data_IF_526456796296
#
_entry.id   IF_526456796296
#
_cell.length_a   1.000
_cell.length_b   1.000
_cell.length_c   1.000
_cell.angle_alpha   90.00
_cell.angle_beta   90.00
_cell.angle_gamma   90.00
#
_symmetry.space_group_name_H-M   'P 1'
#
loop_
_entity.id
_entity.type
_entity.pdbx_description
1 polymer ?
#
# COMPACT_ATOMS: atom_id res chain seq x y z
N UNK A 1 3.00 18.40 9.30
CA UNK A 1 4.67 18.57 8.92
C UNK A 1 5.20 17.12 8.88
N UNK A 2 5.51 16.28 7.81
CA UNK A 2 5.73 15.40 7.38
C UNK A 2 7.04 15.16 6.74
N UNK A 3 6.64 15.98 5.65
CA UNK A 3 7.56 15.75 4.45
C UNK A 3 8.93 16.01 4.33
N UNK A 4 9.64 15.65 5.92
CA UNK A 4 11.01 15.54 5.91
C UNK A 4 11.68 14.03 5.92
N UNK A 5 10.94 13.34 6.16
CA UNK A 5 11.03 12.30 6.81
C UNK A 5 10.12 10.65 5.60
N UNK A 6 9.76 11.07 4.41
CA UNK A 6 9.36 9.73 3.95
C UNK A 6 10.53 8.90 3.74
N UNK A 7 11.57 9.71 3.25
CA UNK A 7 12.80 8.73 2.98
C UNK A 7 13.61 7.82 4.17
N UNK A 8 13.46 8.30 5.07
CA UNK A 8 14.01 7.81 6.06
C UNK A 8 12.80 6.69 6.57
N UNK A 9 11.55 7.34 6.66
CA UNK A 9 10.11 6.27 7.43
C UNK A 9 10.40 4.73 6.62
N UNK A 10 11.02 4.53 4.55
CA UNK A 10 11.06 3.40 4.43
C UNK A 10 11.95 3.06 4.51
N UNK A 11 13.01 3.15 4.84
CA UNK A 11 14.27 2.60 5.45
C UNK A 11 14.37 2.07 6.97
N UNK A 12 13.83 2.24 8.20
CA UNK A 12 13.69 1.94 9.80
C UNK A 12 12.88 1.41 9.92
N UNK A 13 11.50 0.70 8.78
CA UNK A 13 10.57 0.32 9.43
C UNK A 13 10.54 -1.00 9.00
N UNK A 14 10.44 -2.13 9.62
CA UNK A 14 10.27 -3.54 9.06
C UNK A 14 9.52 -3.80 8.40
N UNK A 15 9.69 -4.58 6.93
CA UNK A 15 8.28 -4.95 6.07
C UNK A 15 7.65 -6.03 6.79
N UNK A 16 6.30 -6.01 6.71
CA UNK A 16 5.52 -7.40 7.28
C UNK A 16 6.06 -8.92 7.70
N UNK A 17 5.84 -9.87 8.36
CA UNK A 17 5.92 -10.86 7.58
C UNK A 17 5.02 -11.55 6.84
N UNK A 18 4.99 -11.86 5.77
CA UNK A 18 4.42 -12.32 4.16
C UNK A 18 3.59 -13.14 5.06
N UNK A 19 3.78 -14.21 5.81
CA UNK A 19 2.49 -15.08 7.35
C UNK A 19 1.16 -14.44 7.53
N UNK A 20 1.63 -12.83 8.19
CA UNK A 20 0.87 -11.87 8.23
C UNK A 20 -0.40 -12.02 7.45
N UNK A 21 0.42 -11.19 6.22
CA UNK A 21 -0.91 -10.69 5.23
C UNK A 21 -1.46 -11.91 4.56
N UNK A 22 -1.11 -13.23 4.95
CA UNK A 22 -1.23 -14.47 4.48
C UNK A 22 -2.38 -14.73 4.84
N UNK A 23 -2.38 -14.76 6.08
CA UNK A 23 -3.18 -15.12 7.30
C UNK A 23 -4.27 -13.81 7.41
N UNK A 24 -4.36 -12.82 7.03
CA UNK A 24 -5.19 -11.62 7.76
C UNK A 24 -6.10 -12.15 5.84
N UNK A 25 -5.70 -11.81 4.85
CA UNK A 25 -6.50 -12.07 3.81
C UNK A 25 -7.11 -13.45 3.66
N UNK A 26 -7.27 -14.62 4.62
CA UNK A 26 -7.70 -15.97 4.64
C UNK A 26 -8.60 -15.62 5.83
N UNK A 27 -7.99 -14.92 6.76
CA UNK A 27 -9.22 -14.54 7.88
C UNK A 27 -10.35 -14.02 7.05
N UNK A 28 -9.93 -13.10 6.56
CA UNK A 28 -11.15 -11.96 5.87
C UNK A 28 -11.80 -12.56 4.45
N UNK A 29 -11.92 -13.41 4.33
CA UNK A 29 -12.00 -14.01 2.85
C UNK A 29 -11.91 -13.26 1.96
N UNK A 30 -10.53 -12.64 1.96
CA UNK A 30 -10.14 -11.65 0.70
C UNK A 30 -9.75 -13.01 -0.34
N UNK A 31 -9.09 -12.55 -1.88
CA UNK A 31 -8.56 -13.66 -2.42
C UNK A 31 -8.52 -12.27 -3.75
N UNK A 32 -7.77 -12.64 -5.00
CA UNK A 32 -7.28 -12.47 -5.99
C UNK A 32 -9.30 -11.60 -6.90
N UNK A 33 -9.80 -11.99 -6.24
CA UNK A 33 -10.92 -11.34 -7.10
C UNK A 33 -11.94 -10.15 -6.22
N UNK A 34 -10.83 -10.03 -5.03
CA UNK A 34 -11.47 -8.76 -3.99
C UNK A 34 -10.77 -7.50 -4.03
N UNK A 35 -11.07 -6.51 -4.00
CA UNK A 35 -10.74 -5.40 -4.21
C UNK A 35 -10.75 -4.66 -2.61
N UNK A 36 -9.46 -4.26 -2.44
CA UNK A 36 -8.93 -3.71 -1.19
C UNK A 36 -8.69 -1.95 -0.95
N UNK A 37 -9.80 -1.78 0.01
CA UNK A 37 -9.19 0.34 -0.21
C UNK A 37 -7.62 0.22 1.36
N UNK A 38 -7.43 1.18 1.34
CA UNK A 38 -5.59 1.35 1.76
C UNK A 38 -5.64 2.40 2.29
N UNK A 39 -6.27 2.94 3.03
CA UNK A 39 -6.73 4.80 3.76
C UNK A 39 -5.08 4.84 4.48
N UNK A 40 -4.79 5.73 3.90
CA UNK A 40 -3.39 6.23 4.56
C UNK A 40 -2.36 5.46 3.88
N UNK A 41 -2.25 4.95 2.85
CA UNK A 41 -1.55 3.98 2.13
C UNK A 41 0.50 4.30 2.53
N UNK A 42 0.19 5.87 2.37
CA UNK A 42 1.79 6.79 3.01
C UNK A 42 2.14 6.13 1.18
N UNK A 43 3.29 5.63 1.91
CA UNK A 43 4.87 5.13 0.90
C UNK A 43 4.45 3.84 -0.04
N UNK A 44 2.67 3.01 0.34
CA UNK A 44 2.63 2.06 -0.58
C UNK A 44 3.23 0.61 0.24
N UNK A 45 4.27 0.91 1.10
CA UNK A 45 4.86 -0.45 2.10
C UNK A 45 3.90 -1.59 2.17
N UNK A 46 1.98 -1.30 2.54
CA UNK A 46 1.13 -2.13 2.77
C UNK A 46 0.81 -2.37 1.74
N UNK A 47 0.19 -1.60 0.92
CA UNK A 47 -0.17 -1.81 -0.57
C UNK A 47 0.58 -3.28 -1.38
N UNK A 48 1.82 -2.66 -1.47
CA UNK A 48 2.84 -3.88 -1.92
C UNK A 48 2.72 -5.44 -1.76
N UNK A 49 2.22 -5.34 -0.51
CA UNK A 49 2.02 -6.55 -0.05
C UNK A 49 1.11 -7.32 -0.12
N UNK A 50 0.02 -6.86 -0.27
CA UNK A 50 -1.15 -6.96 -0.89
C UNK A 50 -1.42 -7.21 -2.44
N UNK A 51 -0.65 -6.46 -3.35
CA UNK A 51 -0.90 -6.29 -4.51
C UNK A 51 -0.16 -7.11 -4.63
N UNK A 52 1.31 -7.92 -3.89
CA UNK A 52 1.98 -9.53 -4.33
C UNK A 52 1.50 -10.34 -3.94
N UNK A 53 0.25 -10.72 -3.13
CA UNK A 53 -0.62 -11.73 -3.13
C UNK A 53 -1.73 -11.64 -4.57
N UNK A 54 -1.40 -11.08 -5.21
CA UNK A 54 -2.49 -10.65 -6.44
C UNK A 54 -3.68 -9.83 -6.22
N UNK A 55 -4.01 -9.32 -5.02
CA UNK A 55 -5.40 -8.94 -5.02
C UNK A 55 -5.28 -7.26 -5.46
N UNK A 56 -6.49 -6.84 -5.77
CA UNK A 56 -6.60 -5.69 -6.32
C UNK A 56 -7.10 -4.43 -5.39
N UNK A 57 -5.93 -3.46 -5.41
CA UNK A 57 -5.68 -2.48 -4.03
C UNK A 57 -5.81 -0.91 -4.64
N UNK A 58 -6.71 -0.35 -3.81
CA UNK A 58 -6.85 0.94 -3.92
C UNK A 58 -6.02 2.09 -2.79
N UNK A 59 -4.80 2.30 -3.34
CA UNK A 59 -4.46 3.24 -2.36
C UNK A 59 -4.75 4.68 -2.33
N UNK A 60 -5.83 4.88 -0.89
CA UNK A 60 -5.83 6.83 -1.02
C UNK A 60 -5.00 7.44 -0.28
N UNK A 61 -4.33 8.21 -0.64
CA UNK A 61 -3.24 9.18 0.81
C UNK A 61 -3.28 10.89 0.26
N UNK A 62 -3.37 11.53 1.21
CA UNK A 62 -3.29 12.88 0.94
C UNK A 62 -2.48 14.01 0.65
N UNK A 63 -1.20 12.50 1.27
CA UNK A 63 0.05 13.67 0.67
C UNK A 63 0.48 13.51 -0.35
N UNK A 64 1.03 13.87 -1.10
CA UNK A 64 1.21 13.95 -2.86
C UNK A 64 2.84 13.43 -2.57
N UNK A 65 3.91 13.70 -1.96
CA UNK A 65 5.07 13.53 -1.49
C UNK A 65 5.07 11.84 -1.48
N UNK A 66 4.00 11.49 -0.27
CA UNK A 66 4.43 9.74 0.34
C UNK A 66 2.94 9.35 -1.06
N UNK A 67 1.86 9.73 -1.60
CA UNK A 67 1.56 8.85 -2.62
C UNK A 67 2.11 8.85 -4.17
N UNK A 68 2.67 9.77 -4.28
CA UNK A 68 3.89 9.78 -5.47
C UNK A 68 5.06 8.40 -5.38
N UNK A 69 5.21 8.49 -4.01
CA UNK A 69 6.75 7.48 -3.91
C UNK A 69 5.73 6.08 -3.85
N UNK A 70 4.72 6.08 -3.49
CA UNK A 70 3.80 4.63 -3.85
C UNK A 70 3.14 4.11 -5.15
N UNK A 71 2.65 5.54 -6.44
CA UNK A 71 2.91 5.81 -7.16
C UNK A 71 3.92 5.15 -8.17
N UNK A 72 5.03 5.55 -7.61
CA UNK A 72 6.48 5.22 -8.31
C UNK A 72 6.97 3.40 -8.04
N UNK A 73 6.37 3.27 -6.68
CA UNK A 73 7.06 2.01 -6.12
C UNK A 73 6.32 0.93 -7.18
N UNK A 74 5.52 0.83 -7.61
CA UNK A 74 3.94 0.22 -7.47
C UNK A 74 3.57 0.07 -9.23
N UNK A 75 4.06 1.19 -10.09
CA UNK A 75 3.87 2.03 -11.60
C UNK A 75 4.00 0.58 -11.96
N UNK A 76 4.33 -0.59 -11.87
CA UNK A 76 4.29 -1.94 -12.63
C UNK A 76 3.19 -2.95 -12.36
N UNK A 77 2.73 -2.53 -11.13
CA UNK A 77 1.49 -3.47 -10.82
C UNK A 77 0.51 -3.44 -11.16
N UNK A 78 -0.22 -3.68 -12.26
CA UNK A 78 -1.63 -3.68 -13.06
C UNK A 78 -2.55 -3.66 -12.36
N UNK A 79 -2.68 -4.21 -10.66
CA UNK A 79 -3.52 -4.76 -9.52
C UNK A 79 -3.99 -3.33 -8.66
N UNK A 80 -2.56 -2.11 -8.44
CA UNK A 80 -2.61 -1.09 -7.85
C UNK A 80 -3.50 -0.14 -8.43
N UNK A 81 -4.11 0.76 -7.98
CA UNK A 81 -4.57 2.00 -8.24
C UNK A 81 -3.91 3.29 -6.91
N UNK A 82 -4.00 4.29 -6.99
CA UNK A 82 -3.59 5.47 -6.86
C UNK A 82 -4.36 6.48 -6.59
N UNK A 83 -5.07 7.26 -5.17
CA UNK A 83 -6.36 8.26 -4.69
C UNK A 83 -5.79 9.00 -4.22
N UNK A 84 -5.76 9.81 -5.06
CA UNK A 84 -5.42 11.68 -4.16
C UNK A 84 -6.58 11.93 -2.82
N UNK A 85 -6.67 11.42 -1.70
CA UNK A 85 -7.35 11.86 -1.05
C UNK A 85 -7.70 13.53 -0.44
N UNK A 86 -8.98 13.84 0.16
CA UNK A 86 -8.84 15.28 0.96
C UNK A 86 -8.91 14.74 2.74
N UNK A 87 -8.23 15.66 3.16
CA UNK A 87 -7.87 15.35 4.70
C UNK A 87 -8.34 16.64 5.35
#
# INVERSE_FOLDING_TARGET
>A
RFSSRAADYDQYRPSYPLDLINKLLQQSNLNQCSVIADIGSGTGIFSELLVNQGVKVIGIEPNDAMRRSAENKLRHKGNFTSLNATA
#
